data_IF_448587411420
#
_entry.id   IF_448587411420
#
_cell.length_a   1.000
_cell.length_b   1.000
_cell.length_c   1.000
_cell.angle_alpha   90.00
_cell.angle_beta   90.00
_cell.angle_gamma   90.00
#
_symmetry.space_group_name_H-M   'P 1'
#
loop_
_entity.id
_entity.type
_entity.pdbx_description
1 polymer ?
#
# COMPACT_ATOMS: atom_id res chain seq x y z
N UNK A 1 -13.28 -7.63 -2.82
CA UNK A 1 -12.45 -7.67 -1.80
C UNK A 1 -11.87 -6.60 -2.62
N UNK A 2 -11.69 -5.31 -2.21
CA UNK A 2 -11.21 -4.24 -3.24
C UNK A 2 -10.10 -4.00 -2.70
N UNK A 3 -8.61 -4.37 -2.58
CA UNK A 3 -7.40 -4.48 -2.45
C UNK A 3 -6.76 -3.34 -2.85
N UNK A 4 -6.67 -2.01 -1.80
CA UNK A 4 -6.62 -1.08 -2.60
C UNK A 4 -4.64 -0.34 -2.02
N UNK A 5 -4.45 -0.52 -0.53
CA UNK A 5 -2.95 -0.84 -0.02
C UNK A 5 -2.65 -2.06 0.42
N UNK A 6 -1.89 -2.62 -0.62
CA UNK A 6 -1.09 -4.13 -0.71
C UNK A 6 0.18 -4.03 -1.07
N UNK A 7 1.07 -5.56 -0.80
CA UNK A 7 2.41 -5.20 -1.17
C UNK A 7 2.53 -4.92 -2.89
N UNK A 8 1.68 -5.65 -3.33
CA UNK A 8 1.53 -6.10 -4.74
C UNK A 8 1.57 -4.54 -5.29
N UNK A 9 1.40 -3.42 -5.16
CA UNK A 9 0.76 -2.26 -6.04
C UNK A 9 2.20 -2.08 -7.27
N UNK A 10 1.87 -1.54 -8.29
CA UNK A 10 2.74 -1.76 -9.51
C UNK A 10 4.11 -1.38 -8.91
N UNK A 11 4.25 0.11 -9.03
CA UNK A 11 5.26 0.22 -8.24
C UNK A 11 6.04 -0.19 -7.29
N UNK A 12 5.71 -0.68 -6.59
CA UNK A 12 6.12 -1.24 -5.02
C UNK A 12 6.97 -2.44 -6.02
N UNK A 13 6.18 -3.90 -6.93
CA UNK A 13 6.81 -4.26 -7.71
C UNK A 13 8.15 -4.27 -8.46
N UNK A 14 8.31 -2.86 -8.90
CA UNK A 14 8.97 -2.34 -10.04
C UNK A 14 10.60 -2.07 -9.12
N UNK A 15 10.34 -1.38 -8.05
CA UNK A 15 10.97 -0.87 -6.38
C UNK A 15 12.12 -2.80 -6.45
N UNK A 16 10.96 -3.76 -5.82
CA UNK A 16 11.40 -5.29 -5.58
C UNK A 16 12.01 -5.89 -6.88
N UNK A 17 11.71 -5.63 -8.19
CA UNK A 17 12.36 -5.32 -9.63
C UNK A 17 13.59 -5.44 -9.41
N UNK A 18 14.29 -3.98 -9.07
CA UNK A 18 15.23 -3.38 -9.24
C UNK A 18 16.41 -3.98 -7.98
N UNK A 19 15.59 -3.57 -6.80
CA UNK A 19 16.07 -4.25 -5.83
C UNK A 19 16.92 -5.98 -5.98
N UNK A 20 15.91 -6.67 -6.43
CA UNK A 20 15.85 -8.34 -6.27
C UNK A 20 17.38 -7.89 -7.83
N UNK A 21 17.14 -7.47 -8.73
CA UNK A 21 18.34 -6.97 -9.89
C UNK A 21 19.64 -6.70 -9.37
N UNK A 22 19.91 -6.32 -8.32
CA UNK A 22 21.07 -5.77 -7.11
C UNK A 22 21.36 -7.04 -6.23
N UNK A 23 20.86 -7.66 -6.79
CA UNK A 23 20.99 -9.03 -5.57
C UNK A 23 20.29 -9.15 -4.07
N UNK A 24 19.54 -8.41 -4.14
CA UNK A 24 19.25 -7.99 -2.89
C UNK A 24 17.98 -9.20 -2.37
N UNK A 25 17.65 -9.83 -1.38
CA UNK A 25 16.04 -10.18 -0.68
C UNK A 25 15.34 -9.51 -0.73
N UNK A 26 14.13 -9.35 -1.51
CA UNK A 26 13.27 -8.32 -0.85
C UNK A 26 12.34 -8.96 0.00
N UNK A 27 12.27 -8.49 1.36
CA UNK A 27 10.23 -9.08 1.95
C UNK A 27 9.83 -7.73 2.15
N UNK A 28 8.42 -7.76 1.80
CA UNK A 28 7.50 -6.50 2.51
C UNK A 28 6.31 -7.94 2.80
N UNK A 29 5.53 -6.84 3.53
CA UNK A 29 4.56 -7.68 4.32
C UNK A 29 3.04 -6.72 4.34
N UNK A 30 1.99 -7.45 3.75
CA UNK A 30 0.51 -6.60 4.08
C UNK A 30 0.61 -6.69 5.71
N UNK A 31 0.81 -5.39 6.11
CA UNK A 31 0.00 -5.03 7.49
C UNK A 31 -1.31 -5.38 8.22
N UNK A 32 -1.41 -5.67 9.32
CA UNK A 32 -2.65 -6.06 10.26
C UNK A 32 -3.70 -4.49 9.27
N UNK A 33 -4.87 -5.00 8.34
CA UNK A 33 -5.92 -4.59 7.96
C UNK A 33 -5.61 -3.93 6.49
N UNK A 34 -4.30 -4.19 5.93
CA UNK A 34 -3.89 -4.24 4.32
C UNK A 34 -4.09 -6.08 3.44
N UNK A 35 -3.71 -5.61 2.50
CA UNK A 35 -4.47 -6.81 1.61
C UNK A 35 -5.05 -8.05 1.81
N UNK A 36 -4.42 -8.61 2.18
CA UNK A 36 -4.98 -10.24 2.70
C UNK A 36 -5.31 -10.53 4.01
N UNK A 37 -4.33 -9.61 4.69
CA UNK A 37 -4.00 -9.81 6.05
C UNK A 37 -5.12 -9.20 6.76
N UNK A 38 -5.67 -9.90 7.84
CA UNK A 38 -6.98 -9.31 8.70
C UNK A 38 -6.45 -8.36 10.01
N UNK A 39 -7.54 -7.95 10.88
CA UNK A 39 -7.23 -7.19 11.62
C UNK A 39 -7.17 -5.57 11.57
N UNK A 40 -7.18 -4.57 12.60
CA UNK A 40 -7.08 -3.28 12.90
C UNK A 40 -5.68 -2.41 12.09
N UNK A 41 -5.87 -1.83 11.24
CA UNK A 41 -4.39 -0.51 10.71
C UNK A 41 -4.31 0.56 12.19
N UNK A 42 -3.70 0.01 13.21
CA UNK A 42 -3.07 1.00 14.12
C UNK A 42 -1.81 1.39 14.03
N UNK A 43 -0.95 2.82 14.47
CA UNK A 43 0.36 2.61 14.15
C UNK A 43 1.07 1.37 15.32
N UNK A 44 0.37 1.17 16.88
CA UNK A 44 1.10 0.20 17.50
C UNK A 44 1.29 -0.89 16.24
N UNK A 45 -0.02 -1.64 15.43
CA UNK A 45 0.06 -2.85 15.14
C UNK A 45 0.73 -2.89 13.77
N UNK A 46 0.77 -1.59 12.81
CA UNK A 46 1.94 -1.68 12.23
C UNK A 46 3.40 -1.76 12.05
N UNK A 47 3.51 -0.73 13.19
CA UNK A 47 5.47 -1.17 14.24
C UNK A 47 5.06 -2.43 14.68
N UNK A 48 4.54 -3.22 15.03
CA UNK A 48 4.49 -4.92 15.74
C UNK A 48 4.80 -5.70 14.45
N UNK A 49 3.83 -5.49 13.61
CA UNK A 49 4.40 -6.29 12.33
C UNK A 49 6.14 -5.98 11.68
N UNK A 50 6.60 -5.04 11.63
CA UNK A 50 7.29 -4.64 11.05
C UNK A 50 8.58 -5.16 11.95
N UNK A 51 8.48 -5.11 13.43
CA UNK A 51 9.27 -5.71 14.43
C UNK A 51 9.26 -7.44 14.46
N UNK A 52 8.16 -7.78 14.23
CA UNK A 52 7.90 -9.37 13.81
C UNK A 52 8.25 -9.66 12.59
N UNK A 53 8.32 -9.08 11.24
CA UNK A 53 9.04 -9.23 10.48
C UNK A 53 10.83 -9.27 10.40
N UNK A 54 11.30 -7.89 10.92
CA UNK A 54 12.50 -8.16 10.86
C UNK A 54 12.87 -8.94 12.07
N UNK A 55 12.46 -10.03 12.88
CA UNK A 55 13.24 -10.70 13.97
C UNK A 55 13.01 -11.71 13.15
N UNK A 56 11.56 -12.10 12.52
CA UNK A 56 11.77 -13.37 11.26
C UNK A 56 12.77 -13.14 10.02
N UNK A 57 13.41 -12.21 9.80
CA UNK A 57 14.18 -12.52 8.66
C UNK A 57 15.88 -12.69 9.52
N UNK A 58 16.16 -11.78 10.61
CA UNK A 58 16.59 -12.16 11.44
C UNK A 58 17.13 -13.18 11.49
N UNK A 59 16.43 -14.45 12.40
CA UNK A 59 16.46 -15.29 12.45
C UNK A 59 17.08 -16.21 11.24
N UNK A 60 16.19 -15.82 9.90
CA UNK A 60 16.05 -16.87 8.76
C UNK A 60 17.66 -16.34 8.09
N UNK A 61 18.08 -15.70 8.15
CA UNK A 61 19.25 -14.59 6.97
C UNK A 61 20.34 -15.04 8.13
N UNK A 62 20.86 -15.36 8.85
CA UNK A 62 22.07 -15.85 9.12
C UNK A 62 22.64 -13.97 9.60
N UNK A 63 24.40 -14.10 8.92
CA UNK A 63 24.66 -12.84 9.29
C UNK A 63 24.70 -11.77 8.46
N UNK A 64 23.59 -12.00 7.34
CA UNK A 64 23.23 -11.06 6.01
C UNK A 64 22.62 -10.09 7.09
N UNK A 65 23.55 -8.67 6.09
CA UNK A 65 22.58 -7.44 6.22
C UNK A 65 21.47 -7.15 6.21
N UNK A 66 20.89 -6.44 7.26
CA UNK A 66 19.20 -6.71 6.81
C UNK A 66 19.21 -4.61 7.46
N UNK A 67 18.70 -4.79 6.12
CA UNK A 67 18.18 -3.03 5.87
C UNK A 67 16.74 -2.88 5.53
N UNK A 68 16.07 -2.07 6.65
CA UNK A 68 14.75 -1.35 6.78
C UNK A 68 14.61 -0.32 5.56
N UNK A 69 14.04 -0.34 4.43
CA UNK A 69 13.44 0.15 3.93
C UNK A 69 12.06 0.70 3.60
N UNK A 70 11.74 2.34 4.29
CA UNK A 70 10.52 2.79 4.31
C UNK A 70 10.06 3.62 2.99
N UNK A 71 9.05 2.95 3.04
CA UNK A 71 8.07 4.51 1.80
C UNK A 71 7.12 4.81 1.78
N UNK A 72 6.92 5.98 2.20
CA UNK A 72 5.51 6.97 2.15
C UNK A 72 5.24 6.94 4.03
N UNK A 73 3.84 6.11 4.11
CA UNK A 73 3.98 6.16 6.03
C UNK A 73 4.59 4.66 6.11
N UNK A 74 5.12 4.32 5.32
CA UNK A 74 6.39 3.04 5.85
C UNK A 74 7.51 3.75 6.09
N UNK A 75 7.63 4.66 5.91
CA UNK A 75 8.44 5.68 6.79
C UNK A 75 8.90 5.88 8.19
N UNK A 76 7.40 6.33 8.19
CA UNK A 76 7.19 6.46 9.84
C UNK A 76 6.84 4.99 10.31
N UNK A 77 6.78 3.56 9.95
CA UNK A 77 6.59 2.57 10.51
C UNK A 77 8.11 2.28 10.60
N UNK A 78 9.11 2.55 9.93
CA UNK A 78 10.62 2.24 9.84
C UNK A 78 11.21 2.74 10.76
N UNK A 79 11.15 4.19 11.35
CA UNK A 79 11.40 4.76 12.28
C UNK A 79 11.11 4.12 13.71
N UNK A 80 9.48 4.24 14.05
CA UNK A 80 8.95 3.34 15.02
C UNK A 80 9.53 2.24 14.96
N UNK A 81 9.81 1.03 14.65
CA UNK A 81 10.38 0.09 14.40
C UNK A 81 11.80 0.21 14.44
N UNK A 82 12.79 0.99 14.18
CA UNK A 82 14.17 1.19 14.64
C UNK A 82 14.41 1.65 15.72
N UNK A 83 13.37 2.83 16.63
CA UNK A 83 13.58 3.19 17.58
C UNK A 83 13.28 2.27 18.56
N UNK A 84 11.86 1.04 18.45
CA UNK A 84 12.26 -0.36 19.10
C UNK A 84 13.01 -1.12 19.44
N UNK A 85 13.92 -1.55 18.30
CA UNK A 85 14.78 -2.11 17.75
C UNK A 85 16.07 -1.71 18.99
N UNK A 86 15.85 -0.50 18.91
CA UNK A 86 17.24 -0.04 19.63
C UNK A 86 16.98 0.46 21.36
N UNK A 87 15.80 0.34 21.54
CA UNK A 87 15.37 0.18 23.02
C UNK A 87 15.92 -0.70 23.70
N UNK A 88 15.05 -2.47 22.52
CA UNK A 88 15.70 -3.82 23.10
C UNK A 88 17.01 -4.23 22.45
N UNK A 89 18.03 -3.11 22.53
CA UNK A 89 19.81 -3.68 22.29
C UNK A 89 19.91 -3.82 20.87
N UNK A 90 18.91 -3.62 20.01
CA UNK A 90 19.32 -4.43 18.87
C UNK A 90 19.83 -3.24 17.91
N UNK A 91 21.08 -4.16 17.46
CA UNK A 91 21.54 -3.48 16.12
C UNK A 91 20.95 -3.77 14.57
N UNK A 92 21.03 -2.68 13.61
CA UNK A 92 20.49 -3.09 12.65
C UNK A 92 21.02 -1.93 11.56
N UNK A 93 21.06 -2.78 10.30
CA UNK A 93 22.49 -2.55 9.24
C UNK A 93 22.35 -1.05 8.70
N UNK A 94 21.07 -0.66 8.77
CA UNK A 94 20.22 0.49 8.06
C UNK A 94 19.31 0.80 8.34
N UNK A 95 18.51 2.46 7.76
CA UNK A 95 17.30 2.70 7.27
C UNK A 95 17.31 3.16 5.93
N UNK A 96 16.73 2.93 4.94
CA UNK A 96 16.44 3.78 3.82
C UNK A 96 15.15 4.78 3.53
N UNK A 97 15.07 5.82 3.80
CA UNK A 97 13.80 6.64 3.90
C UNK A 97 13.26 7.40 2.80
N UNK A 98 11.98 7.02 1.73
CA UNK A 98 11.85 7.41 0.57
C UNK A 98 10.72 8.33 0.90
N UNK A 99 10.40 9.07 0.30
CA UNK A 99 9.23 10.29 0.51
C UNK A 99 8.67 10.19 2.20
N UNK A 100 9.60 11.06 2.67
CA UNK A 100 9.43 11.09 4.23
C UNK A 100 8.86 12.17 4.33
N UNK A 101 7.87 12.17 5.44
CA UNK A 101 7.34 12.92 6.38
C UNK A 101 7.21 12.94 8.01
N UNK A 102 7.50 14.54 8.49
CA UNK A 102 8.19 14.62 9.85
C UNK A 102 7.23 14.08 10.41
N UNK A 103 5.74 14.24 10.71
CA UNK A 103 4.80 13.35 11.40
C UNK A 103 3.21 13.45 10.79
N UNK A 104 2.67 12.42 10.39
CA UNK A 104 1.22 12.40 10.00
C UNK A 104 0.35 13.78 10.08
N UNK A 105 0.19 14.31 10.96
CA UNK A 105 -0.59 15.45 11.37
C UNK A 105 -0.53 16.53 11.03
N UNK A 106 0.66 16.93 10.85
CA UNK A 106 1.79 18.11 9.49
C UNK A 106 1.51 17.73 8.10
N UNK A 107 0.84 16.55 8.25
CA UNK A 107 1.12 15.64 6.47
C UNK A 107 -0.72 15.82 5.94
N UNK A 108 -1.78 16.31 6.59
CA UNK A 108 -2.99 16.24 6.21
C UNK A 108 -3.18 17.79 6.34
N UNK A 109 -3.00 18.02 5.24
CA UNK A 109 -3.28 19.44 4.90
C UNK A 109 -4.48 19.92 4.14
N UNK A 110 -5.41 20.73 4.32
CA UNK A 110 -6.69 20.94 4.04
C UNK A 110 -7.01 20.37 2.40
N UNK A 111 -5.70 20.25 1.91
CA UNK A 111 -5.88 19.90 0.09
C UNK A 111 -5.79 18.06 -0.15
N UNK A 112 -5.71 17.78 1.06
CA UNK A 112 -6.00 15.96 1.44
C UNK A 112 -7.08 15.88 1.25
N UNK A 113 -7.98 16.53 2.16
CA UNK A 113 -9.34 16.72 1.84
C UNK A 113 -9.72 17.20 0.69
N UNK A 114 -9.54 18.17 0.21
CA UNK A 114 -9.39 18.61 -1.05
C UNK A 114 -9.48 17.58 -2.49
N UNK A 115 -8.35 16.65 -2.21
CA UNK A 115 -8.21 15.29 -3.58
C UNK A 115 -8.97 14.17 -3.01
N UNK A 116 -9.79 14.22 -1.21
CA UNK A 116 -10.88 13.72 -1.35
C UNK A 116 -12.00 14.00 -2.40
N UNK A 117 -12.13 15.10 -3.02
CA UNK A 117 -13.34 15.94 -3.68
C UNK A 117 -12.85 15.20 -4.83
N UNK A 118 -12.12 15.00 -5.13
CA UNK A 118 -11.50 14.26 -6.76
C UNK A 118 -11.40 12.82 -6.60
N UNK A 119 -12.78 12.05 -7.35
CA UNK A 119 -13.73 11.09 -6.51
C UNK A 119 -12.73 9.84 -7.10
N UNK A 120 -11.28 9.85 -7.21
CA UNK A 120 -10.34 9.00 -7.26
C UNK A 120 -9.66 8.26 -6.36
N UNK A 121 -9.45 9.16 -5.52
CA UNK A 121 -8.29 8.93 -4.24
C UNK A 121 -9.44 9.19 -2.93
N UNK A 122 -10.58 10.01 -3.20
CA UNK A 122 -11.78 10.04 -2.17
C UNK A 122 -12.04 8.34 -1.30
N UNK A 123 -12.33 7.53 -2.33
CA UNK A 123 -12.59 5.83 -1.71
C UNK A 123 -11.51 5.07 -0.83
N UNK A 124 -10.25 5.44 -0.97
CA UNK A 124 -9.16 4.53 -0.06
C UNK A 124 -8.93 5.80 1.55
N UNK A 125 -8.70 6.98 1.13
CA UNK A 125 -9.14 7.60 2.00
C UNK A 125 -10.19 7.39 3.17
N UNK A 126 -11.32 7.60 2.55
CA UNK A 126 -12.64 7.23 3.19
C UNK A 126 -12.34 5.96 3.55
N UNK A 127 -12.18 4.72 3.39
CA UNK A 127 -12.58 3.62 4.00
C UNK A 127 -11.13 3.57 5.13
N UNK A 128 -9.94 4.41 4.99
CA UNK A 128 -9.47 4.40 5.93
C UNK A 128 -9.37 5.99 7.07
N UNK A 129 -11.17 6.42 6.38
CA UNK A 129 -11.16 7.49 7.89
C UNK A 129 -12.02 6.52 9.13
N UNK A 130 -12.56 5.63 8.69
CA UNK A 130 -13.31 4.50 9.56
C UNK A 130 -12.41 3.61 9.96
N UNK A 131 -11.14 3.28 9.58
CA UNK A 131 -10.11 2.24 10.00
C UNK A 131 -9.04 2.92 10.90
N UNK A 132 -9.26 3.49 10.39
CA UNK A 132 -7.91 4.23 11.08
C UNK A 132 -8.31 5.55 11.84
N UNK A 133 -8.08 5.35 13.63
CA UNK A 133 -8.42 6.83 14.32
C UNK A 133 -7.03 7.45 13.85
N UNK A 134 -7.36 8.31 12.61
CA UNK A 134 -6.47 9.79 12.53
C UNK A 134 -6.03 10.90 13.44
N UNK A 135 -6.81 10.78 14.56
CA UNK A 135 -6.69 11.41 15.29
C UNK A 135 -5.32 10.86 16.54
N UNK A 136 -5.40 9.29 16.25
CA UNK A 136 -4.25 9.20 17.41
C UNK A 136 -2.88 8.45 16.72
N UNK A 137 -2.95 8.70 15.50
CA UNK A 137 -1.72 8.42 14.42
C UNK A 137 -1.48 9.26 14.39
N UNK A 138 0.37 8.99 14.78
CA UNK A 138 1.62 10.43 14.57
C UNK A 138 2.64 10.41 13.88
N UNK A 139 3.10 8.83 13.85
CA UNK A 139 4.71 8.61 13.34
C UNK A 139 4.96 9.87 13.91
N UNK A 140 5.68 10.33 14.59
CA UNK A 140 6.60 10.91 15.17
C UNK A 140 8.20 10.72 14.65
N UNK A 141 8.49 10.91 13.22
CA UNK A 141 9.99 10.71 12.63
C UNK A 141 10.44 11.97 12.49
N UNK A 142 10.54 12.56 13.41
CA UNK A 142 11.46 13.84 13.84
C UNK A 142 12.29 13.68 15.33
N UNK A 143 11.07 13.01 16.08
CA UNK A 143 11.55 12.92 17.39
C UNK A 143 12.13 11.52 17.52
N UNK A 144 11.56 10.46 16.68
CA UNK A 144 12.51 9.48 16.52
C UNK A 144 13.91 9.07 16.05
N UNK A 145 14.15 10.20 15.00
CA UNK A 145 15.37 10.86 14.16
C UNK A 145 16.67 11.15 15.15
N UNK A 146 15.90 11.63 16.47
CA UNK A 146 16.73 12.00 17.39
C UNK A 146 17.50 11.03 18.41
N UNK A 147 16.78 9.75 18.36
CA UNK A 147 17.26 8.78 18.77
C UNK A 147 17.99 7.77 18.35
N UNK A 148 17.64 7.72 16.85
CA UNK A 148 18.37 6.95 15.67
C UNK A 148 19.89 7.61 15.74
N UNK A 149 20.50 5.84 15.07
CA UNK A 149 22.65 5.98 15.42
C UNK A 149 23.02 4.86 13.92
N UNK A 150 21.78 4.26 13.79
CA UNK A 150 22.08 3.55 12.23
C UNK A 150 22.51 4.71 11.38
N UNK A 151 23.30 3.87 10.31
CA UNK A 151 23.45 4.74 8.56
C UNK A 151 21.88 5.19 8.48
N UNK A 152 21.70 6.56 7.60
CA UNK A 152 20.48 6.38 7.05
C UNK A 152 20.55 7.13 5.79
N UNK A 153 19.60 6.78 4.54
CA UNK A 153 19.50 7.34 3.29
C UNK A 153 18.34 7.88 3.11
N UNK A 154 18.32 8.80 2.68
CA UNK A 154 17.06 9.76 2.51
C UNK A 154 17.00 9.65 0.83
N UNK A 155 15.66 9.37 -0.01
CA UNK A 155 15.48 9.57 -1.29
C UNK A 155 14.45 10.04 -0.54
N UNK A 156 14.04 11.20 -2.50
CA UNK A 156 13.03 11.85 -2.14
C UNK A 156 13.11 12.43 -3.62
N UNK A 157 11.90 13.05 -4.39
CA UNK A 157 11.63 13.80 -5.77
C UNK A 157 11.12 15.39 -5.19
N UNK A 158 11.86 16.15 -5.92
CA UNK A 158 11.56 17.24 -5.47
C UNK A 158 10.05 17.81 -6.09
N UNK A 159 9.26 17.28 -7.11
CA UNK A 159 7.88 17.52 -7.03
C UNK A 159 7.14 16.21 -6.51
N UNK A 160 7.38 15.80 -5.37
CA UNK A 160 6.75 14.64 -4.58
C UNK A 160 5.50 15.52 -4.12
N UNK A 161 4.31 15.70 -4.85
CA UNK A 161 3.13 16.19 -4.25
C UNK A 161 2.53 15.67 -3.36
N UNK A 162 2.77 14.43 -2.45
CA UNK A 162 2.24 14.45 -1.38
C UNK A 162 2.89 13.93 -0.56
N UNK A 163 4.26 13.61 -0.51
CA UNK A 163 5.22 14.02 0.45
C UNK A 163 6.18 14.90 0.41
N UNK A 164 5.83 16.40 0.65
CA UNK A 164 6.76 17.57 0.47
C UNK A 164 7.78 17.75 0.79
N UNK A 165 8.66 17.69 -0.25
CA UNK A 165 10.12 17.69 0.02
C UNK A 165 10.55 18.30 1.01
N UNK A 166 10.04 19.41 1.17
CA UNK A 166 11.04 20.47 2.88
C UNK A 166 10.36 19.43 3.80
N UNK A 167 9.69 18.83 3.50
CA UNK A 167 9.84 18.08 5.36
C UNK A 167 10.79 16.85 5.13
N UNK A 168 11.24 15.87 3.85
CA UNK A 168 12.53 15.41 4.38
C UNK A 168 13.85 16.63 4.35
N UNK A 169 13.55 17.50 3.65
CA UNK A 169 14.77 18.09 3.72
C UNK A 169 14.99 18.58 5.46
N UNK A 170 13.91 18.70 6.57
CA UNK A 170 14.27 19.11 7.52
C UNK A 170 14.25 17.73 8.60
N UNK A 171 14.07 16.65 8.08
CA UNK A 171 14.27 15.68 8.84
C UNK A 171 15.17 14.81 8.46
N UNK A 172 15.98 15.47 7.47
CA UNK A 172 17.67 15.04 6.96
C UNK A 172 18.06 15.76 7.88
N UNK A 173 17.79 17.39 8.06
CA UNK A 173 18.69 18.35 8.92
C UNK A 173 18.41 17.84 10.45
N UNK A 174 17.42 17.44 10.86
CA UNK A 174 17.46 16.50 12.37
C UNK A 174 18.22 15.52 12.43
N UNK A 175 18.52 14.47 11.74
CA UNK A 175 19.37 13.35 11.15
C UNK A 175 20.96 14.11 11.65
N UNK A 176 21.19 14.53 10.43
CA UNK A 176 22.39 15.29 9.92
C UNK A 176 22.83 15.89 11.56
N UNK A 177 22.23 16.51 12.59
CA UNK A 177 22.74 17.39 13.54
C UNK A 177 23.14 16.32 14.66
N UNK A 178 22.22 15.54 14.52
CA UNK A 178 22.47 13.93 15.74
C UNK A 178 23.40 13.04 15.17
N UNK A 179 23.99 12.63 14.26
CA UNK A 179 24.82 11.81 13.73
C UNK A 179 26.01 11.64 13.13
N UNK A 180 26.14 13.21 12.44
CA UNK A 180 26.95 13.74 11.66
C UNK A 180 27.10 13.02 9.81
N UNK A 181 27.39 14.20 8.96
CA UNK A 181 27.54 13.53 7.75
C UNK A 181 27.76 12.23 7.06
N UNK A 182 28.76 11.93 7.84
CA UNK A 182 29.38 10.31 7.79
C UNK A 182 28.45 9.31 7.73
N UNK A 183 27.33 9.52 8.45
CA UNK A 183 26.05 8.56 8.66
C UNK A 183 24.92 8.49 8.23
N UNK A 184 24.78 9.80 7.31
CA UNK A 184 23.45 10.08 6.97
C UNK A 184 24.00 10.93 5.47
N UNK A 185 22.70 10.38 4.57
CA UNK A 185 23.34 10.89 2.69
C UNK A 185 21.81 11.31 2.23
N UNK A 186 21.62 12.54 1.78
CA UNK A 186 19.85 12.95 0.97
C UNK A 186 20.26 12.63 -0.48
N UNK A 187 19.51 11.70 -1.26
CA UNK A 187 19.51 12.16 -2.83
C UNK A 187 18.32 12.63 -3.25
N UNK A 188 18.12 13.68 -3.76
CA UNK A 188 17.29 14.59 -3.84
C UNK A 188 17.48 14.03 -5.67
N UNK A 189 15.84 13.68 -6.19
CA UNK A 189 15.43 13.49 -7.62
C UNK A 189 14.87 15.03 -8.11
N UNK A 190 15.78 15.64 -9.06
CA UNK A 190 15.20 16.62 -9.19
C UNK A 190 13.89 16.80 -10.14
N UNK A 191 12.83 18.08 -10.01
CA UNK A 191 11.41 17.66 -10.28
C UNK A 191 11.13 18.05 -11.72
N UNK A 192 12.03 18.26 -12.38
CA UNK A 192 11.86 18.40 -13.57
C UNK A 192 12.09 16.52 -14.50
N UNK A 193 11.84 15.53 -13.59
CA UNK A 193 12.35 14.11 -14.44
C UNK A 193 10.94 13.45 -13.62
N UNK A 194 9.70 14.23 -13.06
CA UNK A 194 8.79 13.74 -13.32
C UNK A 194 7.96 12.44 -12.67
N UNK A 195 8.98 12.10 -11.33
CA UNK A 195 9.11 10.99 -10.77
C UNK A 195 8.14 10.94 -9.80
N UNK A 196 7.40 12.50 -9.16
CA UNK A 196 6.21 12.31 -7.83
C UNK A 196 6.58 11.18 -6.96
N UNK A 197 5.54 11.16 -6.37
CA UNK A 197 5.77 10.18 -4.73
C UNK A 197 6.62 8.92 -5.44
N UNK A 198 6.19 8.36 -6.41
CA UNK A 198 6.01 6.92 -6.66
C UNK A 198 7.51 6.69 -7.54
N UNK A 199 7.50 7.23 -8.34
CA UNK A 199 8.12 7.37 -9.66
C UNK A 199 9.56 7.26 -9.45
N UNK A 200 10.01 6.76 -8.50
CA UNK A 200 11.86 6.62 -7.98
C UNK A 200 12.83 5.51 -8.76
N UNK A 201 11.75 4.45 -9.03
CA UNK A 201 12.69 3.19 -9.21
C UNK A 201 12.61 3.18 -11.09
N UNK A 202 12.31 4.44 -11.44
CA UNK A 202 12.48 4.98 -12.99
C UNK A 202 13.64 5.52 -13.04
N UNK A 203 14.47 5.78 -12.34
CA UNK A 203 15.75 6.42 -12.40
C UNK A 203 16.88 5.84 -12.80
N UNK A 204 17.61 6.10 -13.41
CA UNK A 204 18.51 5.09 -13.48
C UNK A 204 19.67 4.90 -13.05
N UNK A 205 19.87 5.83 -12.07
CA UNK A 205 20.68 6.21 -11.32
C UNK A 205 20.28 5.48 -9.87
N UNK A 206 19.25 5.08 -9.24
CA UNK A 206 18.94 4.61 -8.51
C UNK A 206 19.94 3.48 -7.94
N UNK A 207 19.50 2.14 -9.12
CA UNK A 207 20.58 0.78 -8.80
C UNK A 207 22.17 1.52 -8.07
N UNK A 208 22.93 2.44 -8.74
CA UNK A 208 24.02 2.96 -8.11
C UNK A 208 23.99 3.75 -7.15
N UNK A 209 22.89 4.17 -6.61
CA UNK A 209 22.54 4.96 -5.51
C UNK A 209 22.46 3.96 -4.04
N UNK A 210 21.58 2.59 -4.56
CA UNK A 210 21.65 1.55 -3.45
C UNK A 210 22.76 0.69 -3.22
N UNK A 211 23.65 0.87 -4.43
CA UNK A 211 24.45 -0.09 -4.53
C UNK A 211 25.28 -0.98 -2.88
N UNK A 212 24.85 -1.51 -2.52
CA UNK A 212 26.43 -2.82 -1.80
C UNK A 212 26.26 -3.81 -2.95
N UNK A 213 27.96 -4.55 -3.32
CA UNK A 213 28.05 -5.42 -4.16
C UNK A 213 27.75 -7.01 -4.45
N UNK A 214 26.58 -7.01 -5.01
CA UNK A 214 25.87 -8.76 -5.18
C UNK A 214 25.91 -8.98 -6.43
N UNK A 215 25.38 -10.31 -7.37
CA UNK A 215 25.07 -10.31 -8.57
C UNK A 215 23.47 -10.32 -8.93
N UNK A 216 23.68 -9.78 -10.20
CA UNK A 216 22.36 -9.64 -10.85
C UNK A 216 20.86 -10.30 -11.20
N UNK A 217 21.55 -12.03 -10.84
CA UNK A 217 20.67 -12.85 -11.57
C UNK A 217 19.66 -13.53 -10.63
N UNK A 218 19.76 -13.24 -9.53
CA UNK A 218 18.30 -13.86 -8.27
C UNK A 218 16.71 -13.88 -8.50
N UNK A 219 16.91 -11.83 -9.67
CA UNK A 219 15.26 -12.01 -9.77
C UNK A 219 14.41 -13.41 -10.69
N UNK A 220 15.49 -13.76 -11.91
CA UNK A 220 14.99 -14.74 -12.74
C UNK A 220 15.07 -15.81 -12.04
N UNK A 221 15.58 -16.27 -11.02
CA UNK A 221 15.64 -17.66 -10.19
C UNK A 221 14.26 -17.77 -9.56
N UNK A 222 14.15 -16.91 -8.64
CA UNK A 222 12.87 -16.52 -7.50
C UNK A 222 11.87 -17.28 -8.51
N UNK A 223 11.47 -17.21 -9.98
CA UNK A 223 10.05 -17.06 -10.25
C UNK A 223 9.52 -18.60 -10.27
N UNK A 224 8.39 -18.82 -9.85
CA UNK A 224 7.91 -20.16 -9.56
C UNK A 224 8.27 -21.21 -8.59
N UNK A 225 9.33 -20.88 -7.56
CA UNK A 225 9.62 -21.38 -6.83
C UNK A 225 8.77 -21.57 -4.98
N UNK A 226 8.99 -22.59 -4.29
CA UNK A 226 8.54 -22.57 -3.49
C UNK A 226 9.23 -22.11 -2.43
N UNK A 227 8.61 -22.51 -0.50
CA UNK A 227 8.97 -21.61 0.72
C UNK A 227 10.38 -22.28 1.17
N UNK A 228 10.77 -23.48 0.73
CA UNK A 228 11.70 -24.14 1.09
C UNK A 228 13.02 -23.52 0.25
N UNK A 229 12.67 -22.93 -1.05
CA UNK A 229 13.86 -22.29 -1.74
C UNK A 229 14.37 -20.76 -1.19
N UNK A 230 12.93 -19.87 -1.19
CA UNK A 230 13.34 -18.79 -0.35
C UNK A 230 14.32 -18.85 1.03
N UNK A 231 13.50 -19.62 1.84
CA UNK A 231 14.30 -20.18 3.34
C UNK A 231 15.68 -20.68 2.76
N UNK A 232 16.17 -21.34 1.73
CA UNK A 232 17.28 -22.09 1.66
C UNK A 232 18.31 -20.26 1.28
N UNK A 233 17.64 -19.29 0.35
CA UNK A 233 18.23 -18.05 -0.04
C UNK A 233 18.29 -17.42 0.59
N UNK A 234 17.65 -16.95 1.80
CA UNK A 234 17.91 -15.98 2.80
C UNK A 234 19.06 -16.15 3.96
N UNK A 235 19.81 -17.82 3.31
CA UNK A 235 20.99 -17.84 4.13
C UNK A 235 22.29 -17.85 3.56
N UNK A 236 22.20 -17.71 2.20
CA UNK A 236 23.25 -17.00 0.95
C UNK A 236 24.43 -15.85 1.35
N UNK A 237 23.95 -15.05 2.42
CA UNK A 237 25.10 -14.14 2.53
C UNK A 237 24.60 -12.86 2.09
N UNK A 238 23.57 -13.25 0.91
CA UNK A 238 23.19 -12.10 0.35
C UNK A 238 22.80 -10.67 0.97
N UNK A 239 22.73 -9.19 0.95
CA UNK A 239 21.93 -8.49 2.13
C UNK A 239 20.19 -8.13 1.77
N UNK A 240 19.30 -8.14 2.56
CA UNK A 240 18.13 -8.48 2.92
C UNK A 240 17.35 -7.17 2.91
N UNK A 241 16.48 -6.46 1.91
CA UNK A 241 15.26 -5.27 2.55
C UNK A 241 14.53 -5.82 3.05
N UNK A 242 13.78 -5.04 3.97
CA UNK A 242 12.39 -5.52 4.31
C UNK A 242 12.01 -3.96 3.96
N UNK A 243 11.33 -3.84 2.96
CA UNK A 243 10.62 -3.07 2.40
C UNK A 243 9.03 -2.69 2.87
N UNK A 244 9.25 -1.51 4.11
CA UNK A 244 7.86 -1.19 4.46
C UNK A 244 7.02 -0.07 3.30
N UNK A 245 6.03 -0.62 3.10
CA UNK A 245 5.46 -0.26 2.10
C UNK A 245 4.32 1.15 2.78
N UNK A 246 4.10 2.24 1.78
CA UNK A 246 2.59 3.30 2.44
C UNK A 246 1.14 2.81 1.89
N UNK A 247 0.43 3.90 2.10
CA UNK A 247 -0.73 3.50 1.43
C UNK A 247 -0.52 3.22 0.01
N UNK A 248 -1.77 2.82 -0.66
CA UNK A 248 -1.14 2.63 -1.91
C UNK A 248 -2.27 3.53 -2.83
N UNK A 249 -0.98 4.76 -3.16
CA UNK A 249 -1.23 6.02 -4.38
C UNK A 249 -1.57 4.93 -5.78
N UNK A 250 -2.34 4.60 -6.21
CA UNK A 250 -2.49 4.39 -7.73
C UNK A 250 -2.19 5.75 -8.21
N UNK A 251 -1.42 6.39 -8.09
CA UNK A 251 -0.60 7.55 -8.76
C UNK A 251 0.12 7.29 -10.52
N UNK A 252 0.05 5.84 -10.77
CA UNK A 252 -0.25 5.15 -12.20
C UNK A 252 -2.43 5.36 -12.10
N UNK A 253 -2.54 6.45 -12.70
CA UNK A 253 -3.74 6.25 -13.56
C UNK A 253 -4.20 5.06 -13.77
N UNK A 254 -4.80 4.42 -12.74
CA UNK A 254 -5.12 2.78 -13.38
C UNK A 254 -5.88 2.77 -14.55
N UNK A 255 -5.45 2.50 -15.34
CA UNK A 255 -5.75 2.48 -16.49
C UNK A 255 -6.95 1.55 -16.48
N UNK A 256 -8.34 1.46 -17.43
CA UNK A 256 -9.44 0.63 -17.40
C UNK A 256 -8.72 -0.79 -18.20
N UNK A 257 -7.83 -0.55 -18.86
CA UNK A 257 -7.07 -1.41 -19.01
C UNK A 257 -6.18 -2.33 -18.05
N UNK A 258 -5.48 -1.86 -17.01
CA UNK A 258 -4.74 -2.07 -15.69
C UNK A 258 -5.92 -3.27 -14.81
N UNK A 259 -6.83 -2.16 -14.54
CA UNK A 259 -7.61 -2.82 -13.66
C UNK A 259 -8.61 -4.40 -14.25
N UNK A 260 -8.68 -4.09 -15.27
CA UNK A 260 -9.56 -4.98 -15.84
C UNK A 260 -9.13 -6.40 -16.08
N UNK A 261 -7.03 -5.82 -16.47
CA UNK A 261 -6.46 -7.25 -16.78
C UNK A 261 -6.63 -7.83 -15.60
N UNK A 262 -6.19 -7.50 -14.42
CA UNK A 262 -6.06 -8.13 -13.23
C UNK A 262 -7.03 -8.68 -12.85
N UNK A 263 -8.38 -7.76 -12.81
CA UNK A 263 -9.70 -8.26 -12.67
C UNK A 263 -9.84 -9.84 -13.56
N UNK A 264 -9.69 -9.56 -14.92
CA UNK A 264 -9.88 -10.67 -15.64
C UNK A 264 -8.92 -12.05 -15.49
N UNK A 265 -7.18 -11.80 -15.23
CA UNK A 265 -6.82 -12.48 -14.87
C UNK A 265 -7.27 -13.46 -13.63
N UNK A 266 -8.02 -12.77 -12.36
CA UNK A 266 -8.44 -13.13 -11.55
C UNK A 266 -9.79 -14.39 -11.62
N UNK A 267 -10.55 -13.96 -12.39
CA UNK A 267 -11.83 -14.36 -12.92
C UNK A 267 -11.47 -15.59 -13.32
N UNK A 268 -10.44 -15.71 -14.64
CA UNK A 268 -10.15 -16.54 -15.28
C UNK A 268 -9.52 -17.77 -14.45
N UNK A 269 -8.66 -17.20 -13.53
CA UNK A 269 -7.96 -18.45 -12.77
C UNK A 269 -9.42 -19.26 -11.65
N UNK A 270 -10.07 -18.16 -11.05
CA UNK A 270 -10.94 -18.72 -10.35
C UNK A 270 -11.88 -19.35 -11.45
N UNK A 271 -12.52 -19.28 -12.49
CA UNK A 271 -13.68 -19.97 -13.13
C UNK A 271 -12.76 -21.50 -13.49
N UNK A 272 -11.54 -21.73 -13.57
CA UNK A 272 -10.64 -22.86 -14.38
C UNK A 272 -10.72 -23.52 -12.98
N UNK A 273 -10.62 -23.13 -11.58
CA UNK A 273 -10.36 -23.63 -10.11
C UNK A 273 -11.78 -24.13 -9.73
N UNK A 274 -12.57 -23.56 -10.23
CA UNK A 274 -13.82 -23.56 -9.80
C UNK A 274 -14.99 -24.75 -10.51
N UNK A 275 -14.56 -25.22 -11.05
CA UNK A 275 -15.26 -26.37 -12.06
C UNK A 275 -17.01 -25.85 -12.42
N UNK A 276 -17.82 -26.61 -12.06
CA UNK A 276 -18.79 -25.82 -12.66
C UNK A 276 -20.01 -25.10 -11.82
N UNK A 277 -19.08 -24.74 -11.13
CA UNK A 277 -19.69 -23.41 -10.20
C UNK A 277 -19.64 -22.50 -10.37
N UNK A 278 -20.12 -21.59 -9.53
CA UNK A 278 -20.90 -20.19 -10.16
C UNK A 278 -19.81 -19.33 -10.02
N UNK A 279 -19.33 -18.36 -10.93
CA UNK A 279 -18.80 -17.79 -9.87
C UNK A 279 -19.01 -16.11 -10.01
N UNK A 280 -19.52 -15.83 -8.79
CA UNK A 280 -20.17 -14.05 -8.86
C UNK A 280 -18.87 -13.37 -8.90
N UNK A 281 -18.94 -12.27 -9.48
CA UNK A 281 -18.14 -10.23 -9.30
C UNK A 281 -18.45 -10.11 -8.55
N UNK A 282 -17.91 -9.78 -7.30
CA UNK A 282 -18.57 -8.49 -6.44
C UNK A 282 -17.43 -7.23 -6.45
N UNK A 283 -17.81 -6.19 -6.10
CA UNK A 283 -17.33 -5.35 -6.28
C UNK A 283 -17.98 -3.20 -6.29
N UNK A 284 -17.52 -2.76 -5.76
CA UNK A 284 -18.00 -1.46 -6.16
C UNK A 284 -17.66 -1.37 -7.76
N UNK A 285 -18.60 0.30 -8.19
CA UNK A 285 -19.04 0.52 -9.21
C UNK A 285 -18.95 1.89 -9.70
N UNK A 286 -18.27 2.22 -11.05
CA UNK A 286 -18.66 3.68 -11.34
C UNK A 286 -19.78 3.42 -12.58
N UNK A 287 -20.04 2.56 -13.01
CA UNK A 287 -20.91 2.20 -13.79
C UNK A 287 -20.32 2.34 -15.08
N UNK A 288 -19.29 2.45 -15.19
CA UNK A 288 -18.43 2.58 -16.50
C UNK A 288 -18.62 1.85 -17.98
N UNK A 289 -19.01 0.13 -17.59
CA UNK A 289 -19.81 -0.90 -18.55
C UNK A 289 -20.97 -1.07 -18.28
N UNK A 290 -21.99 -0.99 -17.79
CA UNK A 290 -23.10 -0.66 -17.67
C UNK A 290 -24.23 -1.50 -19.07
N UNK A 291 -23.30 -0.76 -19.69
CA UNK A 291 -24.76 -0.76 -21.16
C UNK A 291 -23.61 -1.90 -21.97
N UNK A 292 -23.24 -2.28 -21.39
CA UNK A 292 -22.42 -3.66 -22.03
C UNK A 292 -22.30 -4.93 -21.85
N UNK A 293 -22.26 -4.88 -20.30
CA UNK A 293 -23.10 -5.83 -19.45
C UNK A 293 -23.68 -6.88 -19.75
N UNK A 294 -24.09 -7.84 -19.74
CA UNK A 294 -25.29 -8.89 -20.09
C UNK A 294 -25.33 -10.18 -18.81
N UNK A 295 -24.63 -9.93 -18.10
CA UNK A 295 -24.59 -10.93 -16.76
C UNK A 295 -25.45 -10.60 -15.83
N UNK A 296 -26.54 -11.27 -15.19
CA UNK A 296 -27.49 -10.60 -13.79
C UNK A 296 -26.39 -9.76 -12.92
N UNK A 297 -27.42 -9.04 -12.83
CA UNK A 297 -26.42 -7.76 -11.56
C UNK A 297 -27.84 -7.50 -10.51
N UNK A 298 -27.21 -7.50 -9.10
CA UNK A 298 -27.47 -7.51 -8.13
C UNK A 298 -26.96 -5.89 -7.53
N UNK A 299 -27.62 -4.72 -7.42
CA UNK A 299 -27.39 -4.06 -6.83
C UNK A 299 -27.91 -3.36 -5.50
N UNK A 300 -26.66 -3.51 -4.25
CA UNK A 300 -27.12 -3.47 -3.06
C UNK A 300 -26.67 -2.31 -2.79
N UNK A 301 -27.37 -1.18 -1.56
CA UNK A 301 -27.28 0.24 -1.46
C UNK A 301 -27.78 0.49 -0.50
N UNK A 302 -26.88 1.08 0.62
CA UNK A 302 -27.19 1.94 1.76
C UNK A 302 -28.01 3.32 1.42
N UNK A 303 -29.11 3.48 1.85
CA UNK A 303 -29.53 4.98 1.84
C UNK A 303 -28.84 6.27 2.09
N UNK A 304 -28.44 5.95 3.52
CA UNK A 304 -27.43 6.84 4.35
C UNK A 304 -26.01 6.54 3.29
N UNK A 305 -25.58 6.26 2.71
CA UNK A 305 -24.34 6.68 1.82
C UNK A 305 -24.16 7.94 1.36
N UNK A 306 -23.47 8.55 1.91
CA UNK A 306 -23.13 10.31 1.44
C UNK A 306 -21.49 10.12 0.79
N UNK A 307 -20.93 8.87 0.52
CA UNK A 307 -20.06 8.63 -0.44
C UNK A 307 -20.37 8.60 -1.91
N UNK A 308 -21.14 7.25 -2.09
CA UNK A 308 -21.74 6.77 -3.81
C UNK A 308 -23.30 7.51 -2.99
N UNK A 309 -23.82 8.44 -3.38
CA UNK A 309 -25.06 9.20 -2.92
C UNK A 309 -26.65 8.20 -3.66
N UNK A 310 -26.98 7.60 -3.28
CA UNK A 310 -28.05 6.79 -3.05
C UNK A 310 -28.69 6.84 -4.59
N UNK A 311 -29.13 8.06 -5.03
CA UNK A 311 -29.74 8.74 -6.04
C UNK A 311 -29.20 8.52 -7.48
N UNK A 312 -27.64 8.24 -7.25
CA UNK A 312 -26.55 7.86 -8.16
C UNK A 312 -27.21 5.93 -8.57
N UNK A 313 -27.02 5.61 -7.85
CA UNK A 313 -27.14 3.91 -7.37
C UNK A 313 -28.39 3.83 -8.10
N UNK A 314 -29.87 4.56 -7.84
CA UNK A 314 -30.41 4.43 -8.53
C UNK A 314 -30.68 4.74 -10.17
N UNK A 315 -29.92 5.73 -10.33
CA UNK A 315 -29.87 6.23 -11.53
C UNK A 315 -29.45 4.77 -12.11
N UNK A 316 -28.14 4.50 -12.37
CA UNK A 316 -27.25 3.23 -12.67
C UNK A 316 -28.28 1.77 -12.52
N UNK A 317 -29.09 1.86 -11.78
CA UNK A 317 -30.27 0.56 -11.72
C UNK A 317 -30.97 0.67 -13.40
N UNK A 318 -31.12 1.67 -12.84
CA UNK A 318 -32.66 2.60 -13.90
C UNK A 318 -31.59 2.04 -15.40
N UNK A 319 -30.68 2.33 -15.62
CA UNK A 319 -29.86 2.34 -17.01
C UNK A 319 -29.13 0.75 -17.12
N UNK A 320 -29.28 -0.25 -15.93
CA UNK A 320 -29.31 -1.83 -15.94
C UNK A 320 -30.53 -2.08 -16.83
N UNK A 321 -31.28 -2.03 -15.71
CA UNK A 321 -32.85 -2.33 -15.88
C UNK A 321 -33.35 -2.54 -17.88
N UNK A 322 -33.40 -0.40 -18.06
CA UNK A 322 -33.02 -0.49 -19.65
C UNK A 322 -32.39 -1.33 -20.65
N UNK A 323 -31.19 -1.72 -20.12
CA UNK A 323 -30.17 -2.81 -21.34
C UNK A 323 -30.45 -4.08 -20.94
N UNK A 324 -31.01 -5.04 -19.92
CA UNK A 324 -31.23 -6.36 -19.24
C UNK A 324 -32.77 -6.80 -19.16
N UNK A 325 -33.48 -5.78 -18.91
CA UNK A 325 -34.79 -6.35 -18.25
C UNK A 325 -34.62 -6.25 -17.03
N UNK A 326 -35.82 -6.42 -15.77
CA UNK A 326 -36.16 -6.96 -14.62
C UNK A 326 -35.78 -7.83 -14.12
N UNK A 327 -36.06 -8.95 -15.10
CA UNK A 327 -35.74 -10.43 -15.15
C UNK A 327 -33.98 -11.13 -14.54
N UNK A 328 -33.13 -9.56 -14.69
CA UNK A 328 -31.57 -9.88 -14.82
C UNK A 328 -31.42 -9.00 -13.84
N UNK A 329 -32.10 -7.68 -13.15
CA UNK A 329 -31.79 -6.56 -12.73
C UNK A 329 -32.34 -6.82 -11.54
N UNK A 330 -31.75 -6.50 -10.26
CA UNK A 330 -32.37 -6.64 -9.09
C UNK A 330 -31.94 -5.15 -8.26
N UNK A 331 -32.09 -4.47 -7.34
CA UNK A 331 -31.68 -4.04 -6.41
C UNK A 331 -32.44 -3.71 -4.82
N UNK A 332 -31.35 -3.74 -4.09
CA UNK A 332 -32.05 -3.76 -2.84
C UNK A 332 -31.16 -2.52 -1.85
N UNK A 333 -32.08 -2.07 -1.51
CA UNK A 333 -31.89 -0.50 -0.63
C UNK A 333 -31.94 -1.07 0.81
N UNK A 334 -30.81 -0.38 1.64
CA UNK A 334 -30.30 -1.11 2.96
C UNK A 334 -31.16 0.52 3.83
N UNK A 335 -31.98 0.11 4.82
CA UNK A 335 -32.59 1.23 5.35
C UNK A 335 -31.67 2.62 6.45
N UNK A 336 -31.64 3.20 5.45
CA UNK A 336 -30.08 4.60 6.25
C UNK A 336 -30.65 5.13 7.88
N UNK A 337 -31.52 4.58 8.67
CA UNK A 337 -31.34 4.71 9.80
C UNK A 337 -30.65 3.99 10.60
N UNK A 338 -30.22 2.72 9.94
CA UNK A 338 -29.37 1.68 10.50
C UNK A 338 -27.77 1.57 10.19
N UNK A 339 -27.69 3.16 9.69
CA UNK A 339 -26.09 3.79 10.12
C UNK A 339 -25.25 2.82 9.06
N UNK A 340 -25.52 2.53 8.30
CA UNK A 340 -24.40 1.10 7.14
C UNK A 340 -23.86 2.36 6.85
N UNK A 341 -24.00 3.20 5.98
CA UNK A 341 -22.81 4.56 5.38
C UNK A 341 -22.56 3.34 3.81
N UNK A 342 -21.69 3.81 3.52
CA UNK A 342 -21.25 3.28 2.30
C UNK A 342 -20.23 1.88 2.09
N UNK A 343 -20.00 1.38 3.35
CA UNK A 343 -19.57 0.00 3.40
C UNK A 343 -20.10 -0.76 4.65
N UNK A 344 -20.46 -0.73 5.59
CA UNK A 344 -21.35 -0.70 6.66
C UNK A 344 -22.15 -1.88 5.98
N UNK A 345 -23.02 -2.66 4.55
CA UNK A 345 -23.61 -3.42 4.55
C UNK A 345 -23.49 -4.92 4.77
N UNK A 346 -22.20 -5.38 5.10
CA UNK A 346 -21.56 -6.18 6.01
C UNK A 346 -22.15 -6.50 7.50
N UNK A 347 -22.96 -5.50 8.03
CA UNK A 347 -23.20 -5.52 9.34
C UNK A 347 -24.88 -6.08 9.12
N UNK A 348 -25.46 -6.08 8.19
CA UNK A 348 -26.96 -6.33 7.93
C UNK A 348 -26.96 -7.73 8.05
N UNK A 349 -28.14 -8.61 9.40
CA UNK A 349 -27.67 -9.68 8.85
C UNK A 349 -28.63 -10.63 7.48
N UNK A 350 -29.29 -9.55 7.18
CA UNK A 350 -30.33 -10.48 5.76
C UNK A 350 -29.07 -10.29 4.96
N UNK A 351 -27.84 -9.91 5.11
CA UNK A 351 -26.83 -9.78 3.38
C UNK A 351 -27.05 -11.02 2.53
N UNK A 352 -26.73 -12.10 3.61
CA UNK A 352 -26.52 -13.22 2.95
C UNK A 352 -27.64 -14.09 2.49
N UNK A 353 -29.08 -13.59 3.20
CA UNK A 353 -30.14 -14.43 2.30
C UNK A 353 -30.33 -13.43 1.54
N UNK A 354 -30.11 -11.94 0.88
CA UNK A 354 -30.50 -11.26 -0.06
C UNK A 354 -29.41 -11.49 -0.99
N UNK A 355 -28.50 -11.99 -1.34
CA UNK A 355 -27.22 -12.72 -2.30
C UNK A 355 -27.12 -13.35 -2.60
N UNK A 356 -28.29 -15.22 -1.87
CA UNK A 356 -28.55 -15.97 -2.25
C UNK A 356 -30.00 -15.99 -3.09
#
# INVERSE_FOLDING_TARGET
MCVHSNRAAHHRVEVVKVLSALGYQVLSLDYRGFGDSTGEPTEESLTTDALWLYRWVKEHSGDSRVIIWGHSLGTGVATNTAVKLMEQGVLFDGVILEGSFKNIREHIPSGFLWCASLSWMATELLFLRDSMDYNTIVFPSDENLKKMRSPLLFLHSEDDHIAWFHNAQQLYQIALSVQGPERVRMVAFEGSLGYLHNGLYKDPRLPTIIKHTVPDHKWKEAQGKDSAWYHSSLKDGSPVIIYLHGFGDSTGEPTEESLTTDALWLYRWVKEHSGDSRVIIWGHSLGTGLKKMRSPLLFLHSEDDHIAWFHNAQQLYQIALSVQGPERVRMVAFEGSLGYLHNGLYKDPRLPTVIK
#
